data_IF_934032529388
#
_entry.id   IF_934032529388
#
_cell.length_a   1.000
_cell.length_b   1.000
_cell.length_c   1.000
_cell.angle_alpha   90.00
_cell.angle_beta   90.00
_cell.angle_gamma   90.00
#
_symmetry.space_group_name_H-M   'P 1'
#
loop_
_entity.id
_entity.type
_entity.pdbx_description
1 polymer ?
#
# COMPACT_ATOMS: atom_id res chain seq x y z
N UNK A 1 2.03 -5.57 -16.29
CA UNK A 1 1.55 -4.70 -15.01
C UNK A 1 0.36 -4.15 -15.76
N UNK A 2 -0.76 -4.10 -15.41
CA UNK A 2 -1.98 -3.25 -16.12
C UNK A 2 -2.22 -2.23 -15.43
N UNK A 3 -1.37 -0.68 -16.01
CA UNK A 3 -1.03 0.31 -15.57
C UNK A 3 -2.11 1.26 -14.54
N UNK A 4 -3.31 0.82 -14.88
CA UNK A 4 -4.10 1.72 -13.99
C UNK A 4 -4.45 0.59 -12.92
N UNK A 5 -4.26 -0.97 -12.97
CA UNK A 5 -5.31 -1.46 -11.73
C UNK A 5 -3.68 -1.64 -10.44
N UNK A 6 -2.58 -1.00 -10.97
CA UNK A 6 -1.06 -1.22 -10.03
C UNK A 6 -1.39 -0.47 -8.82
N UNK A 7 -1.30 0.76 -8.86
CA UNK A 7 -2.13 1.82 -7.63
C UNK A 7 -2.99 1.30 -6.93
N UNK A 8 -3.99 0.42 -7.60
CA UNK A 8 -5.04 0.24 -6.18
C UNK A 8 -4.54 -1.00 -5.64
N UNK A 9 -3.84 -2.11 -6.21
CA UNK A 9 -3.20 -3.14 -5.97
C UNK A 9 -1.96 -2.55 -4.65
N UNK A 10 -1.35 -2.21 -4.83
CA UNK A 10 -0.52 -1.23 -3.84
C UNK A 10 -1.64 -0.65 -2.56
N UNK A 11 -2.36 -0.03 -3.04
CA UNK A 11 -3.42 0.10 -1.73
C UNK A 11 -4.37 -0.88 -1.14
N UNK A 12 -4.49 -1.53 -1.81
CA UNK A 12 -5.04 -3.17 -1.30
C UNK A 12 -4.12 -4.02 -0.12
N UNK A 13 -2.69 -3.83 -0.92
CA UNK A 13 -2.16 -4.48 0.22
C UNK A 13 -1.13 -3.51 1.63
N UNK A 14 -1.47 -2.57 1.25
CA UNK A 14 -1.04 -1.42 2.65
C UNK A 14 -2.53 -1.60 3.43
N UNK A 15 -3.52 -1.98 3.00
CA UNK A 15 -5.07 -2.16 3.50
C UNK A 15 -4.74 -3.46 4.19
N UNK A 16 -4.58 -4.36 3.98
CA UNK A 16 -4.18 -6.18 4.13
C UNK A 16 -3.08 -6.42 5.52
N UNK A 17 -2.13 -5.18 5.28
CA UNK A 17 -1.30 -5.25 6.07
C UNK A 17 -1.42 -4.51 7.65
N UNK A 18 -1.79 -3.20 7.33
CA UNK A 18 -2.27 -2.44 8.46
C UNK A 18 -3.46 -3.47 9.11
N UNK A 19 -4.48 -4.57 8.50
CA UNK A 19 -4.99 -4.78 9.83
C UNK A 19 -4.76 -6.13 10.12
N UNK A 20 -3.70 -6.56 9.82
CA UNK A 20 -3.21 -8.06 10.08
C UNK A 20 -4.00 -9.15 8.88
N UNK A 21 -3.98 -9.08 8.11
CA UNK A 21 -4.77 -9.55 7.12
C UNK A 21 -4.48 -10.24 6.13
N UNK A 22 -2.97 -9.79 5.65
CA UNK A 22 -1.85 -10.06 4.44
C UNK A 22 -0.94 -11.82 4.69
N UNK A 23 -1.97 -12.43 5.11
CA UNK A 23 -1.69 -13.87 5.64
C UNK A 23 0.21 -13.92 5.80
N UNK A 24 0.64 -14.51 4.78
CA UNK A 24 2.00 -15.10 4.69
C UNK A 24 2.83 -14.02 4.45
N UNK A 25 2.51 -13.15 4.01
CA UNK A 25 3.27 -11.97 3.78
C UNK A 25 3.14 -10.80 4.72
N UNK A 26 2.29 -11.54 5.50
CA UNK A 26 2.13 -10.25 6.83
C UNK A 26 3.73 -9.71 7.43
N UNK A 27 3.73 -8.41 7.51
CA UNK A 27 5.04 -7.79 8.35
C UNK A 27 5.30 -8.48 9.62
N UNK A 28 6.42 -9.15 9.84
CA UNK A 28 6.29 -10.25 11.34
C UNK A 28 6.56 -8.75 12.12
N UNK A 29 7.36 -8.09 12.08
CA UNK A 29 7.82 -7.10 13.06
C UNK A 29 7.74 -6.03 13.72
N UNK A 30 6.51 -5.42 13.40
CA UNK A 30 5.56 -4.44 13.71
C UNK A 30 4.02 -4.26 13.98
N UNK A 31 3.46 -4.11 14.73
CA UNK A 31 2.06 -4.06 14.62
C UNK A 31 1.71 -2.37 13.66
N UNK A 32 1.79 -2.40 12.11
CA UNK A 32 1.91 -1.11 11.50
C UNK A 32 0.06 -0.38 12.26
N UNK A 33 0.45 0.77 12.18
CA UNK A 33 -0.60 1.48 12.14
C UNK A 33 -0.78 2.39 11.11
N UNK A 34 0.05 3.10 10.38
CA UNK A 34 0.63 4.07 9.29
C UNK A 34 1.54 2.93 8.07
N UNK A 35 0.70 3.16 6.86
CA UNK A 35 1.32 2.96 5.71
C UNK A 35 1.22 3.68 4.39
N UNK A 36 2.21 3.95 3.57
CA UNK A 36 2.20 4.79 2.96
C UNK A 36 2.33 3.99 1.09
N UNK A 37 1.83 4.36 0.27
CA UNK A 37 1.97 4.04 -1.64
C UNK A 37 2.84 4.69 -2.01
N UNK A 38 3.45 4.84 -2.96
CA UNK A 38 4.20 5.61 -3.92
C UNK A 38 4.06 5.29 -5.27
N UNK A 39 2.93 5.67 -6.31
CA UNK A 39 2.69 5.03 -7.54
C UNK A 39 3.05 5.80 -8.45
N UNK A 40 4.16 5.50 -9.29
CA UNK A 40 4.48 6.40 -10.63
C UNK A 40 4.18 6.10 -11.68
N UNK A 41 3.91 7.07 -12.19
CA UNK A 41 3.08 7.24 -14.06
C UNK A 41 4.42 7.43 -14.70
N UNK A 42 4.06 6.52 -16.53
CA UNK A 42 5.20 7.07 -17.56
C UNK A 42 6.56 6.66 -16.95
N UNK A 43 7.68 7.50 -17.20
CA UNK A 43 8.46 8.20 -16.90
C UNK A 43 9.25 8.67 -15.84
N UNK A 44 8.04 9.01 -14.56
CA UNK A 44 8.07 9.68 -13.50
C UNK A 44 7.76 11.40 -13.39
N UNK A 45 6.76 11.27 -14.71
CA UNK A 45 6.07 12.51 -14.64
C UNK A 45 4.57 12.89 -14.14
N UNK A 46 4.24 11.92 -13.36
CA UNK A 46 3.27 12.05 -12.55
C UNK A 46 3.78 11.20 -11.45
N UNK A 47 2.97 11.43 -9.97
CA UNK A 47 3.37 10.33 -8.62
C UNK A 47 1.93 10.69 -8.18
N UNK A 48 1.33 9.30 -7.57
CA UNK A 48 0.24 9.66 -6.33
C UNK A 48 1.01 8.90 -5.45
N UNK A 49 0.78 9.61 -4.38
CA UNK A 49 0.82 9.25 -2.99
C UNK A 49 -0.03 8.96 -2.09
N UNK A 50 -0.43 8.14 -0.84
CA UNK A 50 -1.43 7.92 -0.32
C UNK A 50 -0.71 7.39 0.88
N UNK A 51 -1.17 8.29 2.28
CA UNK A 51 -1.05 7.94 3.39
C UNK A 51 -2.01 7.23 4.11
N UNK A 52 -2.29 6.27 4.50
CA UNK A 52 -3.16 5.60 5.11
C UNK A 52 -2.85 5.33 6.91
N UNK A 53 -3.81 5.23 7.48
CA UNK A 53 -3.56 5.14 8.62
C UNK A 53 -5.05 4.18 9.10
N UNK A 54 -4.68 3.22 10.30
CA UNK A 54 -5.57 2.59 11.11
C UNK A 54 -5.66 3.20 12.20
N UNK A 55 -7.17 3.39 12.47
CA UNK A 55 -7.55 4.12 13.72
C UNK A 55 -7.68 2.58 14.81
N UNK A 56 -7.59 3.43 16.24
CA UNK A 56 -7.52 2.28 17.11
C UNK A 56 -8.96 2.51 17.95
#
# INVERSE_FOLDING_TARGET
HPVGASGVGQVIEIYHQLRGEAGERQVKKTDPTVGVTHNVGGTGGTCVVNVLRRES
#
